data_IF_861727595828
#
_entry.id   IF_861727595828
#
_cell.length_a   1.000
_cell.length_b   1.000
_cell.length_c   1.000
_cell.angle_alpha   90.00
_cell.angle_beta   90.00
_cell.angle_gamma   90.00
#
_symmetry.space_group_name_H-M   'P 1'
#
loop_
_entity.id
_entity.type
_entity.pdbx_description
1 polymer ?
#
# COMPACT_ATOMS: atom_id res chain seq x y z
N UNK A 1 -13.06 39.97 8.33
CA UNK A 1 -12.40 38.91 8.57
C UNK A 1 -12.70 37.85 7.70
N UNK A 2 -13.66 37.58 7.13
CA UNK A 2 -14.16 36.54 6.14
C UNK A 2 -13.39 36.34 4.71
N UNK A 3 -12.38 37.41 4.90
CA UNK A 3 -11.79 38.08 3.40
C UNK A 3 -10.01 37.65 3.39
N UNK A 4 -9.62 37.80 4.82
CA UNK A 4 -8.26 37.37 5.28
C UNK A 4 -7.94 35.65 5.56
N UNK A 5 -9.39 34.93 6.19
CA UNK A 5 -9.41 33.51 6.13
C UNK A 5 -8.99 32.92 4.64
N UNK A 6 -10.13 33.47 3.33
CA UNK A 6 -9.97 33.32 2.30
C UNK A 6 -8.51 32.93 1.25
N UNK A 7 -7.82 34.01 1.68
CA UNK A 7 -6.29 34.50 1.36
C UNK A 7 -5.45 33.55 1.73
N UNK A 8 -5.71 33.33 3.43
CA UNK A 8 -4.60 32.69 3.69
C UNK A 8 -4.74 31.12 3.33
N UNK A 9 -6.45 30.49 2.82
CA UNK A 9 -6.27 29.30 2.67
C UNK A 9 -5.82 28.75 1.44
N UNK A 10 -5.86 29.69 0.23
CA UNK A 10 -5.14 29.38 -0.69
C UNK A 10 -4.23 29.50 -0.76
N UNK A 11 -3.17 30.28 -0.12
CA UNK A 11 -1.65 30.62 0.22
C UNK A 11 -1.13 29.23 0.90
N UNK A 12 -1.91 28.21 1.66
CA UNK A 12 -1.76 26.83 2.11
C UNK A 12 -1.55 26.01 0.99
N UNK A 13 -3.18 26.09 0.26
CA UNK A 13 -2.62 25.21 -1.07
C UNK A 13 -2.10 25.05 -1.47
N UNK A 14 -1.67 25.79 -1.59
CA UNK A 14 -0.58 26.76 -3.31
C UNK A 14 1.04 25.81 -2.87
N UNK A 15 1.37 25.72 -1.42
CA UNK A 15 2.87 25.23 -0.61
C UNK A 15 2.63 23.49 -1.19
N UNK A 16 1.47 23.07 -0.63
CA UNK A 16 0.97 21.64 -0.73
C UNK A 16 1.36 20.99 -1.74
N UNK A 17 1.28 21.63 -2.63
CA UNK A 17 1.12 20.94 -4.46
C UNK A 17 2.35 20.92 -4.83
N UNK A 18 3.53 21.56 -4.14
CA UNK A 18 4.77 21.56 -4.72
C UNK A 18 5.95 20.45 -4.56
N UNK A 19 5.31 19.81 -3.39
CA UNK A 19 6.39 18.64 -2.58
C UNK A 19 6.48 17.14 -2.97
N UNK A 20 5.39 16.89 -4.01
CA UNK A 20 5.18 15.33 -4.78
C UNK A 20 6.63 14.95 -4.99
N UNK A 21 7.58 14.14 -4.63
CA UNK A 21 8.14 13.22 -4.84
C UNK A 21 8.11 12.68 -5.85
N UNK A 22 8.95 13.22 -7.45
CA UNK A 22 8.92 12.29 -8.31
C UNK A 22 8.82 10.86 -8.53
N UNK A 23 8.32 10.05 -8.52
CA UNK A 23 8.54 8.23 -8.22
C UNK A 23 9.64 8.45 -9.31
N UNK A 24 10.79 7.57 -9.41
CA UNK A 24 11.66 6.92 -9.99
C UNK A 24 11.23 6.14 -11.16
N UNK A 25 11.67 6.40 -12.56
CA UNK A 25 10.88 6.06 -13.60
C UNK A 25 11.19 4.50 -13.55
N UNK A 26 10.69 3.44 -14.22
CA UNK A 26 11.12 2.34 -14.36
C UNK A 26 12.44 1.95 -14.95
N UNK A 27 13.22 2.89 -15.79
CA UNK A 27 14.40 2.76 -16.48
C UNK A 27 15.60 2.67 -15.00
N UNK A 28 15.00 4.12 -14.32
CA UNK A 28 16.08 4.40 -13.42
C UNK A 28 16.33 3.12 -12.23
N UNK A 29 14.89 2.57 -11.99
CA UNK A 29 14.69 1.70 -11.06
C UNK A 29 15.61 0.30 -11.57
N UNK A 30 15.93 0.19 -12.89
CA UNK A 30 16.70 -1.09 -13.04
C UNK A 30 17.54 -0.88 -13.77
N UNK A 31 18.36 0.25 -13.89
CA UNK A 31 20.13 0.86 -14.11
C UNK A 31 20.57 0.76 -11.91
N UNK A 32 19.03 1.10 -11.49
CA UNK A 32 19.64 0.88 -9.86
C UNK A 32 19.99 -0.45 -9.37
N UNK A 33 19.06 -0.82 -10.05
CA UNK A 33 19.31 -2.89 -9.15
C UNK A 33 20.40 -3.16 -9.97
N UNK A 34 20.53 -3.29 -11.23
CA UNK A 34 21.72 -3.10 -12.02
C UNK A 34 23.33 -2.85 -11.46
N UNK A 35 23.43 -1.52 -10.94
CA UNK A 35 24.42 -1.15 -10.23
C UNK A 35 24.71 -2.00 -8.77
N UNK A 36 23.71 -1.91 -8.19
CA UNK A 36 23.37 -3.14 -6.98
C UNK A 36 24.16 -4.13 -7.09
N UNK A 37 24.04 -5.33 -8.25
CA UNK A 37 24.39 -6.46 -8.24
C UNK A 37 25.80 -6.17 -8.63
N UNK A 38 26.37 -5.13 -9.81
CA UNK A 38 27.57 -4.99 -10.14
C UNK A 38 28.74 -4.91 -8.13
N UNK A 39 27.94 -4.00 -7.83
CA UNK A 39 28.28 -3.82 -6.55
C UNK A 39 28.65 -5.10 -5.77
N UNK A 40 27.51 -5.73 -5.33
CA UNK A 40 27.58 -7.33 -4.70
C UNK A 40 28.53 -8.19 -5.61
N UNK A 41 28.87 -8.11 -6.74
CA UNK A 41 29.64 -8.71 -7.06
C UNK A 41 31.54 -8.66 -6.69
N UNK A 42 31.29 -7.45 -6.81
CA UNK A 42 32.76 -6.66 -6.33
C UNK A 42 32.81 -6.97 -4.91
N UNK A 43 32.05 -6.51 -4.18
CA UNK A 43 32.30 -7.14 -2.41
C UNK A 43 32.51 -8.73 -2.43
N UNK A 44 31.90 -9.15 -3.20
CA UNK A 44 32.41 -10.71 -3.20
C UNK A 44 33.39 -11.03 -3.68
N UNK A 45 34.05 -10.59 -4.88
CA UNK A 45 35.47 -10.86 -5.08
C UNK A 45 36.37 -10.40 -4.14
N UNK A 46 36.22 -8.97 -3.47
CA UNK A 46 36.91 -8.46 -2.47
C UNK A 46 37.23 -9.90 -1.45
N UNK A 47 36.07 -10.05 -0.79
CA UNK A 47 35.48 -10.90 0.53
C UNK A 47 36.33 -12.14 -0.11
N UNK A 48 36.39 -12.95 -1.44
CA UNK A 48 37.31 -14.11 -1.58
C UNK A 48 38.87 -13.53 -1.74
N UNK A 49 39.12 -12.59 -1.93
CA UNK A 49 40.57 -11.96 -1.83
C UNK A 49 41.19 -12.14 -0.57
N UNK A 50 40.32 -12.05 0.81
CA UNK A 50 40.26 -12.12 2.07
C UNK A 50 40.58 -12.89 2.82
N UNK A 51 39.62 -13.43 2.57
CA UNK A 51 39.11 -14.97 2.91
C UNK A 51 40.76 -15.71 2.92
N UNK A 52 41.67 -15.80 1.81
CA UNK A 52 43.06 -16.50 1.50
C UNK A 52 44.30 -16.19 1.83
N UNK A 53 44.20 -15.21 3.04
CA UNK A 53 45.04 -14.36 3.46
C UNK A 53 45.40 -14.81 5.36
N UNK A 54 45.24 -15.92 4.95
CA UNK A 54 45.19 -16.13 6.81
C UNK A 54 45.90 -17.18 7.34
N UNK A 55 47.26 -16.87 7.18
CA UNK A 55 48.37 -17.72 8.09
C UNK A 55 49.15 -16.56 8.35
N UNK A 56 49.47 -16.56 9.76
CA UNK A 56 50.29 -15.24 10.74
C UNK A 56 50.16 -13.77 10.48
N UNK A 57 49.24 -13.51 11.10
CA UNK A 57 50.58 -12.39 12.14
C UNK A 57 48.95 -12.13 13.51
N UNK A 58 49.98 -12.09 14.54
CA UNK A 58 49.57 -11.71 15.78
C UNK A 58 48.65 -10.34 16.47
N UNK A 59 47.50 -10.39 16.93
CA UNK A 59 46.92 -9.01 17.66
C UNK A 59 46.80 -7.77 17.06
N UNK A 60 45.73 -7.72 16.12
CA UNK A 60 45.10 -6.66 15.99
C UNK A 60 43.64 -6.69 16.06
N UNK A 61 42.92 -6.15 17.88
CA UNK A 61 41.62 -5.91 17.63
C UNK A 61 40.96 -4.96 16.67
N UNK A 62 40.45 -5.58 15.26
CA UNK A 62 39.66 -5.33 14.50
C UNK A 62 38.48 -5.37 15.59
N UNK A 63 37.36 -4.70 15.97
CA UNK A 63 36.55 -4.46 16.06
C UNK A 63 35.62 -4.74 14.82
N UNK A 64 35.26 -5.93 14.71
CA UNK A 64 34.74 -6.24 13.79
C UNK A 64 33.36 -5.79 13.74
N UNK A 65 33.20 -4.92 13.39
CA UNK A 65 31.22 -3.94 13.32
C UNK A 65 30.49 -5.53 12.72
N UNK A 66 30.28 -6.05 13.40
CA UNK A 66 29.36 -6.98 13.56
C UNK A 66 27.78 -6.54 12.68
N UNK A 67 27.66 -6.04 11.61
CA UNK A 67 26.77 -5.34 11.27
C UNK A 67 25.49 -6.39 11.18
N UNK A 68 24.99 -6.45 12.22
CA UNK A 68 23.77 -6.96 12.36
C UNK A 68 22.94 -6.94 11.49
N UNK A 69 22.55 -8.25 10.84
CA UNK A 69 21.88 -7.98 9.52
C UNK A 69 20.19 -8.05 10.21
N UNK A 70 20.04 -6.94 9.39
CA UNK A 70 18.55 -6.48 9.96
C UNK A 70 17.56 -6.92 8.32
N UNK A 71 17.08 -7.97 8.48
CA UNK A 71 16.20 -8.83 7.41
C UNK A 71 15.06 -7.96 7.30
N UNK A 72 14.82 -7.25 6.09
CA UNK A 72 13.62 -6.29 6.18
C UNK A 72 12.44 -7.71 5.80
N UNK A 73 11.58 -7.54 6.94
CA UNK A 73 10.25 -8.20 6.56
C UNK A 73 9.59 -8.14 5.61
N UNK A 74 8.73 -8.86 4.87
CA UNK A 74 7.74 -8.11 4.05
C UNK A 74 6.74 -7.27 4.68
N UNK A 75 6.10 -6.49 4.66
CA UNK A 75 5.04 -5.77 5.26
C UNK A 75 3.68 -6.64 4.47
N UNK A 76 2.90 -6.93 6.08
CA UNK A 76 1.88 -7.80 5.75
C UNK A 76 0.73 -7.18 5.02
N UNK A 77 0.50 -7.11 3.31
CA UNK A 77 -0.48 -6.21 3.06
C UNK A 77 -2.07 -6.64 3.73
N UNK A 78 -2.47 -5.64 4.20
CA UNK A 78 -3.54 -5.51 5.26
C UNK A 78 -4.76 -6.58 4.11
N UNK A 79 -5.08 -8.02 3.52
CA UNK A 79 -6.36 -9.03 3.82
C UNK A 79 -7.39 -7.82 3.94
N UNK A 80 -7.37 -6.44 4.21
CA UNK A 80 -8.90 -6.22 5.36
C UNK A 80 -9.94 -5.59 4.23
N UNK A 81 -9.95 -5.98 2.61
CA UNK A 81 -10.76 -6.00 1.68
C UNK A 81 -11.61 -6.80 1.78
N UNK A 82 -12.11 -8.26 1.92
CA UNK A 82 -12.18 -8.91 1.73
C UNK A 82 -13.56 -9.28 3.17
N UNK A 83 -12.84 -9.28 4.01
CA UNK A 83 -13.93 -8.94 5.42
C UNK A 83 -15.09 -7.99 5.59
N UNK A 84 -14.34 -6.56 4.31
CA UNK A 84 -15.19 -5.47 4.72
C UNK A 84 -16.43 -5.25 3.93
N UNK A 85 -15.94 -6.43 2.82
CA UNK A 85 -16.99 -6.06 1.63
C UNK A 85 -17.88 -7.09 2.31
N UNK A 86 -17.70 -8.87 2.93
CA UNK A 86 -18.56 -9.46 2.93
C UNK A 86 -19.51 -9.31 4.12
N UNK A 87 -18.67 -8.03 4.97
CA UNK A 87 -19.84 -7.44 6.33
C UNK A 87 -20.35 -6.05 5.45
N UNK A 88 -20.59 -5.82 4.43
CA UNK A 88 -21.35 -4.85 3.57
C UNK A 88 -22.19 -5.62 2.78
N UNK A 89 -22.02 -6.79 2.40
CA UNK A 89 -22.99 -7.48 1.72
C UNK A 89 -24.01 -8.38 2.54
N UNK A 90 -23.54 -8.38 3.90
CA UNK A 90 -24.62 -8.60 4.70
C UNK A 90 -25.34 -7.71 5.68
N UNK A 91 -24.88 -6.20 5.77
CA UNK A 91 -25.93 -5.51 5.72
C UNK A 91 -27.09 -5.58 4.73
N UNK A 92 -26.49 -5.02 3.40
CA UNK A 92 -27.51 -5.02 2.52
C UNK A 92 -28.43 -6.37 2.47
N UNK A 93 -28.21 -7.32 2.36
CA UNK A 93 -28.96 -8.55 2.39
C UNK A 93 -30.41 -8.05 3.67
N UNK A 94 -29.24 -8.27 4.82
CA UNK A 94 -30.43 -8.04 5.70
C UNK A 94 -31.28 -6.68 5.86
N UNK A 95 -30.94 -5.49 5.18
CA UNK A 95 -31.90 -4.42 4.79
C UNK A 95 -32.89 -4.66 3.81
N UNK A 96 -32.52 -5.43 2.98
CA UNK A 96 -33.10 -6.17 1.76
C UNK A 96 -34.43 -6.91 2.00
N UNK A 97 -34.42 -7.75 2.97
CA UNK A 97 -34.58 -8.53 3.52
C UNK A 97 -36.22 -7.93 4.50
N UNK A 98 -35.55 -7.06 5.35
CA UNK A 98 -36.89 -5.75 6.07
C UNK A 98 -37.47 -5.32 4.52
N UNK A 99 -36.90 -4.76 3.47
CA UNK A 99 -37.66 -4.08 2.30
C UNK A 99 -39.00 -5.29 2.14
N UNK A 100 -38.15 -6.63 1.80
CA UNK A 100 -39.29 -7.73 0.94
C UNK A 100 -40.76 -8.29 2.01
N UNK A 101 -39.97 -8.11 3.30
CA UNK A 101 -41.08 -8.20 4.38
C UNK A 101 -42.10 -7.48 4.09
N UNK A 102 -41.70 -6.20 4.47
CA UNK A 102 -42.59 -5.00 4.29
C UNK A 102 -43.27 -4.64 3.17
N UNK A 103 -43.32 -4.88 2.23
CA UNK A 103 -43.82 -5.42 0.37
C UNK A 103 -44.82 -6.44 0.54
N UNK A 104 -44.35 -7.59 1.20
CA UNK A 104 -45.35 -8.85 1.55
C UNK A 104 -46.53 -8.35 2.16
N UNK A 105 -46.09 -7.82 3.43
CA UNK A 105 -47.36 -7.17 3.98
C UNK A 105 -48.27 -6.15 3.37
N UNK A 106 -47.56 -5.33 2.51
CA UNK A 106 -48.60 -4.44 1.77
C UNK A 106 -49.47 -5.11 0.44
N UNK A 107 -49.09 -6.73 0.41
CA UNK A 107 -49.40 -7.39 -1.06
C UNK A 107 -48.71 -6.88 -2.25
N UNK A 108 -47.57 -6.50 -2.39
CA UNK A 108 -46.64 -6.43 -3.00
C UNK A 108 -46.03 -7.37 -3.37
N UNK A 109 -45.78 -8.24 -4.90
CA UNK A 109 -44.52 -9.04 -4.89
C UNK A 109 -43.18 -8.58 -4.42
N UNK A 110 -42.01 -9.45 -4.11
CA UNK A 110 -40.61 -9.32 -4.24
C UNK A 110 -40.26 -9.58 -5.55
N UNK A 111 -40.51 -9.64 -6.43
CA UNK A 111 -40.61 -9.55 -8.00
C UNK A 111 -40.71 -8.05 -8.35
N UNK A 112 -41.63 -8.33 -7.87
CA UNK A 112 -41.90 -6.31 -8.62
C UNK A 112 -41.37 -5.23 -7.83
N UNK A 113 -40.75 -5.89 -6.31
CA UNK A 113 -39.91 -4.93 -5.53
C UNK A 113 -38.45 -4.66 -6.15
N UNK A 114 -37.88 -6.06 -6.41
CA UNK A 114 -36.44 -5.97 -7.37
C UNK A 114 -36.25 -5.61 -8.31
N UNK A 115 -37.62 -5.99 -9.01
CA UNK A 115 -37.45 -5.00 -10.71
C UNK A 115 -37.22 -3.64 -10.39
N UNK A 116 -38.38 -2.79 -9.20
CA UNK A 116 -38.07 -1.68 -9.58
C UNK A 116 -37.01 -0.98 -8.80
N UNK A 117 -36.13 -1.55 -8.11
CA UNK A 117 -34.87 -1.53 -7.44
C UNK A 117 -34.21 -1.48 -8.57
N UNK A 118 -34.02 -2.43 -9.29
CA UNK A 118 -32.89 -3.03 -10.41
C UNK A 118 -33.22 -1.85 -11.36
N UNK A 119 -34.63 -0.99 -12.21
CA UNK A 119 -34.95 -0.12 -12.96
C UNK A 119 -34.02 1.03 -12.41
N UNK A 120 -33.97 0.95 -11.17
CA UNK A 120 -33.60 2.35 -10.58
C UNK A 120 -32.13 2.81 -10.43
N UNK A 121 -31.40 1.30 -10.01
CA UNK A 121 -30.10 1.51 -10.03
C UNK A 121 -29.30 1.39 -11.18
N UNK A 122 -30.33 1.17 -12.27
CA UNK A 122 -29.64 1.02 -13.96
C UNK A 122 -29.59 2.16 -14.20
N UNK A 123 -30.39 3.44 -13.83
CA UNK A 123 -30.56 5.07 -14.22
C UNK A 123 -29.05 5.88 -13.39
N UNK A 124 -28.33 5.65 -12.21
CA UNK A 124 -27.93 6.17 -11.79
C UNK A 124 -26.64 5.54 -12.65
#
# INVERSE_FOLDING_TARGET
MRTVFLVALTTIVAHLASSSPVAPSNEDVLAQLQSMQVRGEQMNAMRAQLGDKKEHTVGFQLSIIEKRMVAWQPMKRSSGGDVDRETLFRAIEARLMEVLAAGERLGISPEEILEHIRERNTRI
#
